data_IF_052015696779
#
_entry.id   IF_052015696779
#
_cell.length_a   1.000
_cell.length_b   1.000
_cell.length_c   1.000
_cell.angle_alpha   90.00
_cell.angle_beta   90.00
_cell.angle_gamma   90.00
#
_symmetry.space_group_name_H-M   'P 1'
#
loop_
_entity.id
_entity.type
_entity.pdbx_description
1 polymer ?
#
# COMPACT_ATOMS: atom_id res chain seq x y z
N UNK A 1 18.14 -5.92 2.44
CA UNK A 1 18.32 -7.73 1.89
C UNK A 1 17.12 -8.09 2.04
N UNK A 2 16.04 -8.99 1.48
CA UNK A 2 15.09 -9.96 1.70
C UNK A 2 15.46 -11.21 1.00
N UNK A 3 15.97 -12.14 2.47
CA UNK A 3 16.46 -13.54 2.00
C UNK A 3 15.23 -14.65 1.10
N UNK A 4 15.55 -14.92 0.21
CA UNK A 4 14.36 -15.71 -0.51
C UNK A 4 13.42 -17.40 0.52
N UNK A 5 12.43 -17.19 0.03
CA UNK A 5 11.03 -17.70 0.36
C UNK A 5 12.25 -19.66 0.86
N UNK A 6 12.70 -20.12 -0.05
CA UNK A 6 13.10 -21.56 -0.17
C UNK A 6 14.50 -21.43 0.92
N UNK A 7 15.13 -20.11 0.87
CA UNK A 7 16.24 -20.21 1.88
C UNK A 7 15.98 -20.23 3.26
N UNK A 8 14.39 -19.61 3.49
CA UNK A 8 14.19 -19.37 5.09
C UNK A 8 13.48 -20.98 4.77
N UNK A 9 13.06 -21.57 4.48
CA UNK A 9 12.47 -22.81 3.96
C UNK A 9 13.55 -24.54 4.93
N UNK A 10 14.83 -23.97 4.10
CA UNK A 10 16.04 -24.26 4.27
C UNK A 10 16.31 -24.65 5.73
N UNK A 11 16.31 -23.44 6.26
CA UNK A 11 17.02 -22.76 7.78
C UNK A 11 15.91 -23.72 8.59
N UNK A 12 14.78 -23.51 8.30
CA UNK A 12 13.58 -24.03 9.73
C UNK A 12 13.59 -25.41 9.37
N UNK A 13 13.92 -26.14 8.08
CA UNK A 13 14.12 -27.54 8.42
C UNK A 13 15.16 -28.17 9.07
N UNK A 14 16.46 -27.07 9.06
CA UNK A 14 17.45 -27.51 9.70
C UNK A 14 17.22 -27.41 11.60
N UNK A 15 16.63 -26.77 11.81
CA UNK A 15 15.64 -26.49 13.26
C UNK A 15 15.10 -27.96 13.37
N UNK A 16 13.85 -28.16 12.39
CA UNK A 16 13.11 -29.49 13.07
C UNK A 16 14.23 -30.40 13.00
N UNK A 17 15.01 -30.76 12.16
CA UNK A 17 16.21 -31.87 11.89
C UNK A 17 16.78 -31.94 13.71
N UNK A 18 16.97 -30.63 14.22
CA UNK A 18 17.02 -31.33 16.02
C UNK A 18 18.24 -29.96 16.25
N UNK A 19 18.66 -28.95 15.42
CA UNK A 19 19.63 -27.75 15.45
C UNK A 19 19.10 -26.61 15.97
N UNK A 20 19.96 -26.52 16.88
CA UNK A 20 19.53 -25.27 18.15
C UNK A 20 19.29 -23.76 17.17
N UNK A 21 18.63 -22.81 17.38
CA UNK A 21 18.62 -21.48 16.98
C UNK A 21 20.68 -20.51 17.10
N UNK A 22 21.06 -20.98 17.96
CA UNK A 22 22.42 -20.81 17.85
C UNK A 22 23.41 -21.66 17.07
N UNK A 23 23.20 -22.39 17.19
CA UNK A 23 24.22 -23.29 16.18
C UNK A 23 23.69 -22.47 14.45
N UNK A 24 22.39 -22.81 14.21
CA UNK A 24 21.97 -22.12 12.91
C UNK A 24 22.40 -20.80 12.96
N UNK A 25 22.16 -19.99 13.97
CA UNK A 25 22.72 -18.47 13.56
C UNK A 25 24.25 -18.48 13.03
N UNK A 26 25.10 -19.11 13.43
CA UNK A 26 26.60 -19.81 13.47
C UNK A 26 26.80 -20.36 12.08
N UNK A 27 26.32 -21.54 11.61
CA UNK A 27 26.00 -22.19 10.55
C UNK A 27 25.48 -21.30 9.20
N UNK A 28 24.66 -20.72 9.32
CA UNK A 28 23.88 -20.17 7.98
C UNK A 28 24.65 -18.59 8.31
N UNK A 29 25.53 -18.03 9.51
CA UNK A 29 25.54 -16.59 9.13
C UNK A 29 24.43 -15.59 9.57
N UNK A 30 23.62 -15.95 10.04
CA UNK A 30 22.53 -15.05 10.65
C UNK A 30 22.27 -14.40 12.14
N UNK A 31 21.76 -13.77 12.39
CA UNK A 31 21.40 -13.54 13.61
C UNK A 31 20.06 -14.28 14.41
N UNK A 32 19.93 -14.29 15.23
CA UNK A 32 19.31 -15.96 16.10
C UNK A 32 17.71 -14.91 15.68
N UNK A 33 17.83 -13.60 16.10
CA UNK A 33 16.60 -12.73 15.89
C UNK A 33 15.75 -13.22 14.50
N UNK A 34 16.47 -13.26 13.62
CA UNK A 34 16.10 -13.26 11.87
C UNK A 34 15.57 -14.58 11.96
N UNK A 35 16.20 -15.66 12.36
CA UNK A 35 15.33 -17.14 12.27
C UNK A 35 14.61 -17.28 13.38
N UNK A 36 14.35 -16.77 14.70
CA UNK A 36 13.47 -16.50 15.23
C UNK A 36 12.17 -15.72 14.42
N UNK A 37 12.21 -14.78 13.53
CA UNK A 37 11.23 -14.11 12.83
C UNK A 37 10.96 -15.24 11.72
N UNK A 38 11.18 -15.36 11.27
CA UNK A 38 10.84 -16.61 10.36
C UNK A 38 9.98 -17.83 10.89
N UNK A 39 10.54 -18.25 11.92
CA UNK A 39 9.73 -19.52 12.87
C UNK A 39 8.49 -18.77 13.18
N UNK A 40 7.96 -17.55 13.85
CA UNK A 40 6.98 -16.57 13.69
C UNK A 40 6.05 -16.22 12.28
N UNK A 41 7.12 -15.99 11.45
CA UNK A 41 6.39 -15.64 9.92
C UNK A 41 6.92 -15.96 9.10
N UNK A 42 7.56 -16.78 8.27
CA UNK A 42 7.95 -17.47 6.80
C UNK A 42 8.17 -16.48 5.83
N UNK A 43 6.93 -15.48 5.33
CA UNK A 43 6.69 -14.67 3.93
C UNK A 43 6.85 -13.67 4.99
N UNK A 44 7.51 -12.70 3.71
CA UNK A 44 8.21 -11.45 4.28
C UNK A 44 6.65 -10.53 3.89
N UNK A 45 6.97 -9.34 4.66
CA UNK A 45 5.63 -8.22 4.41
C UNK A 45 5.69 -7.71 2.34
N UNK A 46 4.95 -8.17 2.02
CA UNK A 46 5.01 -7.25 1.08
C UNK A 46 4.83 -6.22 0.19
N UNK A 47 3.64 -5.59 1.41
CA UNK A 47 3.66 -3.79 1.38
C UNK A 47 2.88 -3.74 2.75
N UNK A 48 3.45 -1.97 3.47
CA UNK A 48 2.97 -1.70 4.03
C UNK A 48 1.69 -1.00 4.38
N UNK A 49 1.16 -1.31 5.62
CA UNK A 49 -0.52 -0.76 5.53
C UNK A 49 0.10 0.51 5.94
N UNK A 50 -0.29 1.98 5.23
CA UNK A 50 -0.03 3.04 5.38
C UNK A 50 -1.35 3.84 5.21
N UNK A 51 -1.67 4.48 6.39
CA UNK A 51 -2.70 5.70 6.64
C UNK A 51 -2.35 6.63 5.68
N UNK A 52 -3.89 7.38 4.77
CA UNK A 52 -3.69 8.90 4.19
C UNK A 52 -3.01 9.55 5.29
N UNK A 53 -2.37 10.69 4.86
CA UNK A 53 -1.79 11.58 5.65
C UNK A 53 -2.56 12.98 5.94
N UNK A 54 -2.43 13.33 4.43
CA UNK A 54 -2.76 14.79 4.26
C UNK A 54 -4.60 14.70 3.49
N UNK A 55 -5.25 13.98 2.81
CA UNK A 55 -6.25 13.31 1.94
C UNK A 55 -7.19 12.35 3.18
N UNK A 56 -7.85 12.60 3.86
CA UNK A 56 -8.84 11.57 4.09
C UNK A 56 -9.51 10.83 3.31
N UNK A 57 -9.77 9.51 3.15
CA UNK A 57 -10.90 8.94 2.31
C UNK A 57 -12.17 9.30 2.31
N UNK A 58 -13.03 10.00 3.63
CA UNK A 58 -14.43 10.44 3.87
C UNK A 58 -14.01 11.38 2.65
N UNK A 59 -13.47 12.69 3.14
CA UNK A 59 -13.41 13.76 2.82
C UNK A 59 -13.82 13.90 1.12
N UNK A 60 -12.34 13.16 0.70
CA UNK A 60 -12.37 12.82 -0.86
C UNK A 60 -13.98 12.36 -1.69
N UNK A 61 -14.45 11.19 -0.41
CA UNK A 61 -15.55 10.65 -1.38
C UNK A 61 -16.96 11.49 -0.61
N UNK A 62 -17.10 12.08 -0.18
CA UNK A 62 -17.68 13.58 -0.43
C UNK A 62 -17.75 14.56 -1.33
N UNK A 63 -16.58 15.10 -1.47
CA UNK A 63 -16.20 15.50 -2.56
C UNK A 63 -16.49 15.05 -3.98
N UNK A 64 -16.08 13.94 -4.09
CA UNK A 64 -16.55 13.58 -5.28
C UNK A 64 -17.95 13.26 -5.39
N UNK A 65 -18.51 13.03 -4.71
CA UNK A 65 -20.03 12.62 -4.76
C UNK A 65 -20.64 14.33 -5.06
N UNK A 66 -20.29 15.37 -4.03
CA UNK A 66 -20.93 16.85 -4.61
C UNK A 66 -20.50 17.37 -5.85
N UNK A 67 -19.12 17.04 -6.40
CA UNK A 67 -18.76 17.29 -7.15
C UNK A 67 -18.28 16.60 -8.34
N UNK A 68 -19.34 15.42 -8.92
CA UNK A 68 -18.86 14.20 -9.92
C UNK A 68 -17.67 14.66 -11.18
N UNK A 69 -18.07 15.73 -11.75
CA UNK A 69 -17.86 15.95 -12.77
C UNK A 69 -16.49 17.02 -13.12
N UNK A 70 -15.78 17.22 -11.80
CA UNK A 70 -14.50 18.45 -11.75
C UNK A 70 -13.01 18.15 -11.72
N UNK A 71 -12.43 18.94 -12.73
CA UNK A 71 -11.27 17.73 -12.46
C UNK A 71 -10.33 18.16 -11.16
N UNK A 72 -9.33 16.85 -11.47
CA UNK A 72 -8.39 17.00 -10.38
C UNK A 72 -7.71 18.18 -9.73
N UNK A 73 -7.26 19.21 -10.30
CA UNK A 73 -6.90 20.63 -10.50
C UNK A 73 -8.01 20.88 -8.86
N UNK A 74 -9.38 21.52 -9.60
CA UNK A 74 -10.45 21.86 -8.85
C UNK A 74 -10.55 21.03 -7.40
N UNK A 75 -10.38 20.16 -7.38
CA UNK A 75 -10.57 19.26 -6.08
C UNK A 75 -9.29 19.70 -5.37
N UNK A 76 -8.22 19.36 -5.70
CA UNK A 76 -6.97 20.16 -5.22
C UNK A 76 -6.76 21.19 -4.73
N UNK A 77 -7.47 22.39 -5.32
CA UNK A 77 -7.85 23.88 -5.07
C UNK A 77 -8.62 23.53 -3.61
N UNK A 78 -9.81 23.01 -3.74
CA UNK A 78 -10.68 22.51 -2.84
C UNK A 78 -9.96 22.03 -1.23
N UNK A 79 -9.57 21.07 -1.43
CA UNK A 79 -8.99 20.23 -0.45
C UNK A 79 -7.53 20.74 0.03
N UNK A 80 -7.09 21.89 -0.17
CA UNK A 80 -6.05 22.56 0.03
C UNK A 80 -4.47 21.20 -0.24
N UNK A 81 -4.70 20.88 -1.26
CA UNK A 81 -3.65 19.61 -1.69
C UNK A 81 -3.41 19.65 -3.17
N UNK A 82 -1.63 18.87 -3.52
CA UNK A 82 -1.36 18.64 -4.59
C UNK A 82 -2.58 18.04 -5.62
N UNK A 83 -2.45 18.49 -7.38
CA UNK A 83 -3.47 17.53 -7.95
C UNK A 83 -2.78 16.12 -8.12
N UNK A 84 -1.57 16.05 -7.85
CA UNK A 84 -1.33 14.19 -7.76
C UNK A 84 -1.63 13.94 -6.85
N UNK A 85 -1.68 14.68 -5.14
CA UNK A 85 -2.21 14.28 -3.96
C UNK A 85 -3.86 13.51 -4.73
N UNK A 86 -4.67 14.28 -5.23
CA UNK A 86 -5.80 14.03 -5.67
C UNK A 86 -5.80 12.51 -6.86
N UNK A 87 -4.60 12.79 -7.32
CA UNK A 87 -4.44 11.66 -8.43
C UNK A 87 -4.36 10.26 -7.85
N UNK A 88 -3.35 10.02 -6.69
CA UNK A 88 -2.81 9.28 -5.69
C UNK A 88 -4.50 8.59 -4.72
N UNK A 89 -4.97 9.93 -3.95
CA UNK A 89 -6.13 9.48 -3.60
C UNK A 89 -7.40 8.83 -3.92
N UNK A 90 -7.30 9.13 -5.38
CA UNK A 90 -8.35 8.66 -6.06
C UNK A 90 -8.31 7.04 -6.59
N UNK A 91 -6.94 7.06 -6.96
CA UNK A 91 -6.77 5.54 -7.39
C UNK A 91 -6.68 4.62 -6.15
N UNK A 92 -6.10 5.09 -5.31
CA UNK A 92 -6.36 4.70 -3.79
C UNK A 92 -7.90 3.91 -3.11
N UNK A 93 -8.85 4.79 -3.82
CA UNK A 93 -10.80 4.41 -3.61
C UNK A 93 -10.44 3.80 -4.70
N UNK A 94 -10.11 3.25 -5.73
CA UNK A 94 -10.63 2.82 -6.77
C UNK A 94 -11.39 3.28 -7.87
N UNK A 95 -11.16 4.99 -7.76
CA UNK A 95 -12.73 5.52 -8.49
C UNK A 95 -11.51 6.33 -9.58
N UNK A 96 -12.58 5.83 -10.56
CA UNK A 96 -11.89 6.08 -12.53
C UNK A 96 -13.09 6.93 -13.11
N UNK A 97 -13.11 8.08 -13.12
CA UNK A 97 -14.14 9.26 -13.61
C UNK A 97 -13.46 8.98 -15.22
N UNK A 98 -14.84 7.99 -16.11
CA UNK A 98 -14.99 8.41 -17.30
C UNK A 98 -15.37 9.54 -17.63
N UNK A 99 -15.12 10.82 -18.19
CA UNK A 99 -15.48 11.66 -18.85
C UNK A 99 -16.93 11.58 -19.90
N UNK A 100 -17.98 11.71 -19.14
CA UNK A 100 -19.05 12.02 -20.33
C UNK A 100 -18.85 13.16 -21.38
N UNK A 101 -19.07 12.80 -23.02
CA UNK A 101 -18.28 13.55 -23.94
C UNK A 101 -19.88 14.41 -24.36
N UNK A 102 -20.79 14.18 -23.23
CA UNK A 102 -22.23 15.35 -24.10
C UNK A 102 -21.70 16.24 -23.62
N UNK A 103 -22.12 17.03 -24.27
CA UNK A 103 -21.99 18.64 -24.32
C UNK A 103 -23.04 19.30 -23.14
N UNK A 104 -22.55 19.69 -22.27
CA UNK A 104 -23.67 20.43 -21.23
C UNK A 104 -24.27 21.16 -22.03
N UNK A 105 -25.87 20.88 -21.45
CA UNK A 105 -27.10 21.73 -22.16
C UNK A 105 -26.85 23.18 -21.16
N UNK A 106 -26.10 24.14 -22.25
CA UNK A 106 -26.16 25.47 -22.14
C UNK A 106 -27.44 26.25 -21.29
N UNK A 107 -27.49 26.97 -20.80
CA UNK A 107 -28.72 27.47 -19.96
C UNK A 107 -28.96 28.54 -21.09
N UNK A 108 -30.24 28.63 -21.94
CA UNK A 108 -30.95 29.66 -22.11
C UNK A 108 -30.94 30.58 -21.53
N UNK A 109 -30.66 31.87 -22.19
CA UNK A 109 -30.83 33.13 -21.26
C UNK A 109 -32.04 33.65 -21.57
#
# INVERSE_FOLDING_TARGET
MTYSLDFRMQVLKSLDEGMTFAEAAEFYNLSPTTIQNWKRRIHSKTTRQTKPYKIPDDVLLNDVKEHPDDYQYERARRLNCSKTGIHHALKRLGISQKKDLRTSKSLSD
#
